data_IF_040778355815
#
_entry.id   IF_040778355815
#
_cell.length_a   1.000
_cell.length_b   1.000
_cell.length_c   1.000
_cell.angle_alpha   90.00
_cell.angle_beta   90.00
_cell.angle_gamma   90.00
#
_symmetry.space_group_name_H-M   'P 1'
#
loop_
_entity.id
_entity.type
_entity.pdbx_description
1 polymer ?
#
# COMPACT_ATOMS: atom_id res chain seq x y z
N UNK A 1 61.68 24.07 8.37
CA UNK A 1 60.82 23.56 8.02
C UNK A 1 59.60 23.48 8.00
N UNK A 2 58.63 23.47 6.95
CA UNK A 2 57.40 24.07 6.55
C UNK A 2 56.77 22.90 6.13
N UNK A 3 54.80 23.04 6.86
CA UNK A 3 54.55 22.14 6.57
C UNK A 3 53.84 21.67 5.49
N UNK A 4 53.32 20.52 4.77
CA UNK A 4 52.19 21.10 3.76
C UNK A 4 50.69 21.30 3.61
N UNK A 5 50.32 21.57 3.07
CA UNK A 5 48.86 22.42 3.56
C UNK A 5 47.84 21.16 3.02
N UNK A 6 46.77 21.10 3.78
CA UNK A 6 45.53 19.79 3.52
C UNK A 6 45.26 20.20 2.50
N UNK A 7 45.02 19.20 1.36
CA UNK A 7 44.27 19.34 0.26
C UNK A 7 42.94 19.02 0.46
N UNK A 8 41.57 19.80 0.76
CA UNK A 8 40.83 19.82 0.45
C UNK A 8 39.77 18.86 -0.45
N UNK A 9 39.45 17.81 -0.59
CA UNK A 9 38.53 16.86 -1.32
C UNK A 9 36.74 17.30 -1.33
N UNK A 10 36.88 18.03 -2.02
CA UNK A 10 35.53 17.89 -2.74
C UNK A 10 34.93 17.12 -3.40
N UNK A 11 33.74 16.63 -2.50
CA UNK A 11 33.19 15.52 -2.97
C UNK A 11 32.07 16.05 -4.26
N UNK A 12 31.84 15.63 -5.32
CA UNK A 12 30.68 15.89 -6.18
C UNK A 12 29.54 14.75 -6.04
N UNK A 13 28.65 15.07 -5.81
CA UNK A 13 27.48 13.96 -6.03
C UNK A 13 26.71 13.99 -7.83
N UNK A 14 26.78 13.48 -8.37
CA UNK A 14 25.78 13.62 -9.47
C UNK A 14 24.16 13.22 -8.88
N UNK A 15 23.65 13.49 -8.81
CA UNK A 15 22.36 13.57 -8.39
C UNK A 15 21.60 13.17 -9.46
N UNK A 16 21.54 11.55 -9.89
CA UNK A 16 20.46 11.20 -10.95
C UNK A 16 19.23 11.19 -10.49
N UNK A 17 18.76 11.71 -9.69
CA UNK A 17 17.10 11.74 -9.22
C UNK A 17 16.96 13.35 -8.52
N UNK A 18 15.87 13.78 -8.86
CA UNK A 18 15.57 15.05 -8.65
C UNK A 18 14.06 15.36 -7.84
N UNK A 19 13.85 15.63 -6.54
CA UNK A 19 13.11 15.57 -5.92
C UNK A 19 12.24 17.30 -5.93
N UNK A 20 10.38 17.33 -6.21
CA UNK A 20 10.47 18.65 -5.95
C UNK A 20 10.56 18.89 -4.30
N UNK A 21 10.97 20.53 -3.52
CA UNK A 21 10.33 21.45 -2.87
C UNK A 21 9.29 20.84 -2.18
N UNK A 22 9.33 20.46 -0.33
CA UNK A 22 8.24 19.82 0.24
C UNK A 22 6.78 21.49 -0.02
N UNK A 23 7.72 22.51 0.00
CA UNK A 23 7.00 23.48 -0.06
C UNK A 23 5.81 23.93 -1.34
N UNK A 24 6.92 23.80 -2.57
CA UNK A 24 6.05 23.90 -3.22
C UNK A 24 5.18 22.48 -3.97
N UNK A 25 4.99 21.21 -3.14
CA UNK A 25 4.75 19.90 -3.03
C UNK A 25 3.16 20.60 -2.70
N UNK A 26 3.46 21.51 -1.14
CA UNK A 26 2.05 21.66 -0.39
C UNK A 26 1.10 23.00 -1.05
N UNK A 27 1.97 23.98 -1.74
CA UNK A 27 1.06 25.03 -1.80
C UNK A 27 0.34 24.59 -3.56
N UNK A 28 1.18 23.78 -4.10
CA UNK A 28 0.33 22.90 -5.38
C UNK A 28 -1.03 22.35 -4.48
N UNK A 29 -0.47 21.33 -3.79
CA UNK A 29 -1.88 20.27 -3.04
C UNK A 29 -2.88 21.52 -2.43
N UNK A 30 -2.67 22.20 -2.00
CA UNK A 30 -3.60 23.66 -1.31
C UNK A 30 -4.83 23.91 -2.69
N UNK A 31 -4.02 24.61 -3.81
CA UNK A 31 -4.46 24.89 -4.83
C UNK A 31 -5.36 24.17 -6.27
N UNK A 32 -4.33 23.18 -5.95
CA UNK A 32 -4.88 22.11 -7.20
C UNK A 32 -6.20 21.40 -7.37
N UNK A 33 -6.76 21.43 -8.65
CA UNK A 33 -8.43 20.99 -8.77
C UNK A 33 -8.48 19.13 -8.72
N UNK A 34 -9.39 18.78 -8.56
CA UNK A 34 -9.28 17.23 -8.80
C UNK A 34 -8.80 16.88 -10.09
N UNK A 35 -8.42 16.02 -10.16
CA UNK A 35 -7.14 15.00 -11.54
C UNK A 35 -6.08 16.11 -11.69
N UNK A 36 -6.04 17.16 -11.01
CA UNK A 36 -4.63 18.30 -11.18
C UNK A 36 -3.53 17.48 -11.54
N UNK A 37 -2.32 17.31 -11.77
CA UNK A 37 -1.30 16.89 -11.47
C UNK A 37 -0.12 17.73 -11.27
N UNK A 38 0.85 16.82 -10.52
CA UNK A 38 2.13 17.47 -10.50
C UNK A 38 3.59 16.79 -10.33
N UNK A 39 4.45 17.40 -10.97
CA UNK A 39 5.68 16.06 -11.48
C UNK A 39 6.10 16.21 -9.97
N UNK A 40 6.18 15.45 -9.10
CA UNK A 40 7.03 15.46 -7.23
C UNK A 40 8.80 15.22 -7.89
N UNK A 41 9.04 13.95 -8.70
CA UNK A 41 10.24 13.81 -8.55
C UNK A 41 10.94 13.50 -10.25
N UNK A 42 11.49 13.12 -10.59
CA UNK A 42 12.75 12.95 -12.08
C UNK A 42 13.48 12.31 -11.64
N UNK A 43 14.18 11.36 -12.28
CA UNK A 43 15.17 10.78 -12.63
C UNK A 43 15.21 9.10 -13.26
N UNK A 44 16.27 8.38 -13.50
CA UNK A 44 16.03 7.02 -13.39
C UNK A 44 15.49 6.17 -12.33
N UNK A 45 15.97 6.58 -11.29
CA UNK A 45 14.97 5.69 -10.29
C UNK A 45 14.51 6.95 -9.20
N UNK A 46 13.40 6.54 -8.57
CA UNK A 46 12.85 7.59 -7.67
C UNK A 46 13.47 7.64 -6.13
N UNK A 47 13.92 8.95 -5.99
CA UNK A 47 14.82 8.97 -5.10
C UNK A 47 13.80 8.92 -3.42
N UNK A 48 13.51 8.12 -3.46
CA UNK A 48 12.71 6.86 -2.04
C UNK A 48 13.11 7.86 -0.36
N UNK A 49 14.35 8.60 -0.25
CA UNK A 49 14.44 9.22 0.71
C UNK A 49 14.43 10.53 0.85
N UNK A 50 14.30 11.29 -0.04
CA UNK A 50 13.73 12.99 -0.67
C UNK A 50 12.73 13.10 0.03
N UNK A 51 12.63 14.58 0.91
CA UNK A 51 11.43 14.61 1.73
C UNK A 51 10.42 14.61 0.89
N UNK A 52 10.27 15.48 -0.28
CA UNK A 52 9.23 15.88 -1.40
C UNK A 52 8.54 14.34 -1.66
N UNK A 53 9.20 13.37 -1.75
CA UNK A 53 9.34 11.99 -2.18
C UNK A 53 8.03 11.17 -0.82
N UNK A 54 8.79 11.59 -0.29
CA UNK A 54 8.04 10.93 1.83
C UNK A 54 6.61 11.60 2.04
N UNK A 55 6.53 12.74 2.01
CA UNK A 55 5.32 13.92 1.61
C UNK A 55 4.07 13.55 0.42
N UNK A 56 4.74 12.66 -0.43
CA UNK A 56 3.85 12.08 -1.66
C UNK A 56 2.99 10.72 -1.22
N UNK A 57 4.40 9.47 -0.80
CA UNK A 57 3.78 8.84 0.02
C UNK A 57 3.43 8.81 0.86
N UNK A 58 3.10 9.67 1.75
CA UNK A 58 2.14 10.27 2.92
C UNK A 58 1.25 10.22 2.67
N UNK A 59 0.39 11.29 1.17
CA UNK A 59 -0.47 11.53 0.01
C UNK A 59 -1.54 10.41 -0.29
N UNK A 60 -0.47 9.60 -0.83
CA UNK A 60 -0.97 8.25 -1.16
C UNK A 60 -1.72 6.98 -0.42
N UNK A 61 -0.70 6.77 0.92
CA UNK A 61 -1.74 6.27 1.73
C UNK A 61 -2.39 6.70 2.45
N UNK A 62 -2.66 8.38 1.93
CA UNK A 62 -3.79 9.02 2.38
C UNK A 62 -5.01 9.09 1.52
N UNK A 63 -4.82 8.48 0.67
CA UNK A 63 -6.02 8.37 -0.68
C UNK A 63 -6.37 10.05 -0.94
N UNK A 64 -5.41 11.11 -0.59
CA UNK A 64 -5.47 11.89 -1.62
C UNK A 64 -5.34 12.07 -3.02
N UNK A 65 -3.97 11.50 -3.55
CA UNK A 65 -3.49 11.45 -4.60
C UNK A 65 -3.01 10.43 -5.12
N UNK A 66 -2.82 9.70 -6.34
CA UNK A 66 -2.83 8.84 -7.55
C UNK A 66 -1.32 8.75 -7.40
N UNK A 67 -0.40 7.94 -7.73
CA UNK A 67 0.87 7.63 -8.07
C UNK A 67 1.40 7.49 -9.22
N UNK A 68 1.48 8.32 -10.63
CA UNK A 68 1.99 7.79 -11.73
C UNK A 68 2.93 8.01 -12.25
N UNK A 69 3.74 6.95 -12.88
CA UNK A 69 4.89 7.09 -13.95
C UNK A 69 4.74 6.84 -15.20
N UNK A 70 5.48 8.05 -15.66
CA UNK A 70 5.72 7.92 -17.10
C UNK A 70 7.29 8.60 -17.62
N UNK A 71 7.66 7.90 -18.86
CA UNK A 71 8.51 8.21 -19.77
C UNK A 71 8.95 9.82 -19.65
N UNK A 72 9.56 10.65 -19.40
CA UNK A 72 10.21 12.09 -19.70
C UNK A 72 10.31 12.20 -21.21
N UNK A 73 9.33 12.64 -22.03
CA UNK A 73 9.28 13.17 -23.24
C UNK A 73 10.37 13.90 -23.93
N UNK A 74 11.24 15.06 -22.72
CA UNK A 74 12.76 15.74 -24.17
C UNK A 74 13.81 14.32 -23.66
N UNK A 75 14.08 13.55 -22.54
CA UNK A 75 14.72 12.79 -22.24
C UNK A 75 13.98 11.17 -21.79
N UNK A 76 13.94 10.04 -22.77
CA UNK A 76 13.12 8.60 -22.54
C UNK A 76 13.84 8.10 -21.53
N UNK A 77 15.31 8.58 -21.61
CA UNK A 77 16.14 7.39 -20.53
C UNK A 77 15.78 7.80 -18.80
N UNK A 78 15.10 9.14 -18.44
CA UNK A 78 14.47 9.12 -17.32
C UNK A 78 13.30 9.11 -17.40
N UNK A 79 12.70 9.33 -16.00
CA UNK A 79 10.84 9.26 -15.96
C UNK A 79 10.79 10.29 -15.27
N UNK A 80 9.59 10.63 -15.52
CA UNK A 80 9.06 11.66 -14.32
C UNK A 80 7.86 11.00 -13.33
N UNK A 81 7.99 11.10 -11.87
CA UNK A 81 7.30 10.71 -11.19
C UNK A 81 5.85 11.84 -11.17
N UNK A 82 4.75 11.67 -10.98
CA UNK A 82 3.35 12.54 -10.99
C UNK A 82 2.49 11.80 -9.74
N UNK A 83 2.25 12.87 -9.41
CA UNK A 83 1.18 12.94 -8.17
C UNK A 83 -0.38 13.68 -8.93
N UNK A 84 -1.14 12.89 -8.66
CA UNK A 84 -2.46 13.13 -8.95
C UNK A 84 -3.40 13.23 -8.21
N UNK A 85 -3.70 14.64 -8.03
CA UNK A 85 -4.75 15.08 -6.96
C UNK A 85 -6.24 14.17 -6.97
N UNK A 86 -6.42 13.51 -6.41
CA UNK A 86 -8.16 12.58 -6.26
C UNK A 86 -8.61 13.78 -6.28
N UNK A 87 -9.62 13.47 -7.15
CA UNK A 87 -11.31 14.50 -6.58
C UNK A 87 -11.68 13.72 -4.77
N UNK A 88 -12.16 15.45 -4.24
CA UNK A 88 -12.80 14.76 -3.42
C UNK A 88 -14.15 13.67 -3.48
N UNK A 89 -13.77 12.72 -3.88
CA UNK A 89 -14.37 11.70 -3.89
C UNK A 89 -15.19 11.97 -1.83
N UNK A 90 -16.43 12.49 -2.15
CA UNK A 90 -16.99 12.44 -0.27
C UNK A 90 -16.51 11.15 0.41
N UNK A 91 -16.11 11.45 1.58
CA UNK A 91 -15.79 10.50 2.76
C UNK A 91 -17.06 9.86 2.47
N UNK A 92 -16.60 8.76 1.56
CA UNK A 92 -18.22 7.93 1.80
C UNK A 92 -17.31 6.46 2.56
N UNK A 93 -18.46 7.31 3.80
CA UNK A 93 -19.04 6.26 4.88
C UNK A 93 -19.75 5.48 3.83
N UNK A 94 -19.25 3.87 3.18
CA UNK A 94 -20.16 3.50 2.29
C UNK A 94 -19.50 3.86 0.76
N UNK A 95 -18.55 3.00 0.19
CA UNK A 95 -17.96 3.31 -1.00
C UNK A 95 -19.35 2.71 -1.62
N UNK A 96 -19.99 3.47 -2.72
CA UNK A 96 -20.81 2.96 -3.35
C UNK A 96 -20.70 1.24 -3.75
N UNK A 97 -20.96 0.07 -3.18
CA UNK A 97 -20.58 -0.83 -3.65
C UNK A 97 -20.33 -1.28 -4.97
N UNK A 98 -19.23 -1.29 -6.04
CA UNK A 98 -18.82 -1.63 -7.07
C UNK A 98 -19.87 -3.14 -6.89
N UNK A 99 -21.09 -3.34 -8.09
CA UNK A 99 -21.77 -4.38 -8.23
C UNK A 99 -21.51 -5.27 -8.54
N UNK A 100 -21.16 -6.22 -6.70
CA UNK A 100 -20.62 -7.04 -6.09
C UNK A 100 -21.23 -8.13 -6.78
N UNK A 101 -21.47 -9.14 -7.54
CA UNK A 101 -22.03 -10.26 -8.15
C UNK A 101 -22.72 -11.11 -6.78
N UNK A 102 -24.32 -11.69 -6.70
CA UNK A 102 -24.95 -12.34 -5.59
C UNK A 102 -23.52 -13.74 -4.56
N UNK A 103 -23.12 -13.54 -5.72
CA UNK A 103 -21.77 -14.80 -5.63
C UNK A 103 -20.73 -14.66 -4.75
N UNK A 104 -20.14 -13.51 -5.41
CA UNK A 104 -18.38 -12.41 -4.54
C UNK A 104 -18.97 -12.40 -3.22
N UNK A 105 -20.59 -11.46 -3.11
CA UNK A 105 -20.78 -11.09 -2.05
C UNK A 105 -20.73 -12.09 -0.78
N UNK A 106 -21.58 -13.44 -1.00
CA UNK A 106 -21.63 -14.82 -0.54
C UNK A 106 -20.08 -15.37 -0.49
N UNK A 107 -19.42 -15.46 -1.16
CA UNK A 107 -18.11 -15.69 -1.06
C UNK A 107 -17.32 -14.66 0.17
N UNK A 108 -16.55 -13.57 0.06
CA UNK A 108 -16.72 -12.36 0.89
C UNK A 108 -17.10 -12.68 2.03
N UNK A 109 -18.80 -12.97 2.25
CA UNK A 109 -18.93 -13.06 4.05
C UNK A 109 -18.74 -14.25 4.48
N UNK A 110 -18.37 -15.18 3.49
CA UNK A 110 -17.82 -17.11 4.30
C UNK A 110 -16.88 -16.20 4.69
N UNK A 111 -15.72 -16.00 3.91
CA UNK A 111 -14.16 -15.78 4.07
C UNK A 111 -14.30 -15.02 5.87
N UNK A 112 -15.23 -13.87 5.61
CA UNK A 112 -14.97 -13.24 7.10
C UNK A 112 -15.56 -13.78 7.97
N UNK A 113 -16.68 -14.51 8.11
CA UNK A 113 -17.08 -15.76 8.98
C UNK A 113 -15.76 -16.56 9.34
N UNK A 114 -15.21 -17.12 8.54
CA UNK A 114 -13.98 -18.20 8.67
C UNK A 114 -12.82 -17.52 9.58
N UNK A 115 -12.69 -16.22 9.09
CA UNK A 115 -11.51 -15.30 9.71
C UNK A 115 -11.82 -15.02 11.28
N UNK A 116 -12.94 -14.76 11.40
CA UNK A 116 -13.53 -14.39 13.00
C UNK A 116 -13.60 -16.14 13.84
N UNK A 117 -14.36 -17.24 13.31
CA UNK A 117 -13.91 -18.11 14.16
C UNK A 117 -12.39 -18.11 14.13
N UNK A 118 -11.51 -18.15 13.26
CA UNK A 118 -10.05 -18.51 13.64
C UNK A 118 -9.64 -17.54 14.33
N UNK A 119 -10.30 -16.09 14.36
CA UNK A 119 -9.52 -15.73 15.23
C UNK A 119 -10.25 -15.68 16.65
N UNK A 120 -11.07 -15.90 16.76
CA UNK A 120 -12.12 -16.22 18.06
C UNK A 120 -11.17 -17.62 18.57
N UNK A 121 -11.06 -18.83 18.03
CA UNK A 121 -10.51 -19.67 18.52
C UNK A 121 -8.58 -19.62 19.12
N UNK A 122 -8.08 -18.59 18.34
CA UNK A 122 -6.53 -18.33 18.39
C UNK A 122 -6.03 -19.11 17.52
N UNK A 123 -6.37 -19.62 16.30
CA UNK A 123 -5.64 -20.11 14.91
C UNK A 123 -5.23 -19.27 14.54
N UNK A 124 -3.96 -19.97 13.75
CA UNK A 124 -2.89 -19.23 12.86
C UNK A 124 -4.32 -18.50 11.88
N UNK A 125 -3.64 -17.83 10.74
CA UNK A 125 -4.63 -17.28 9.73
C UNK A 125 -3.79 -18.46 8.41
N UNK A 126 -5.44 -18.79 8.09
CA UNK A 126 -4.71 -19.88 6.59
C UNK A 126 -4.31 -19.79 5.70
N UNK A 127 -3.05 -20.27 4.95
CA UNK A 127 -2.58 -19.57 3.52
C UNK A 127 -3.94 -19.49 2.33
N UNK A 128 -3.11 -18.58 1.65
CA UNK A 128 -4.32 -18.38 0.55
C UNK A 128 -4.91 -19.73 -0.22
N UNK A 129 -3.96 -20.73 -0.17
CA UNK A 129 -4.58 -22.44 -0.36
C UNK A 129 -5.53 -22.84 0.44
N UNK A 130 -5.55 -22.30 1.80
CA UNK A 130 -6.01 -23.17 2.74
C UNK A 130 -7.57 -22.21 2.69
N UNK A 131 -7.24 -20.64 2.66
CA UNK A 131 -8.46 -20.21 1.83
C UNK A 131 -9.59 -20.40 1.38
N UNK A 132 -8.99 -20.88 0.11
CA UNK A 132 -9.67 -21.11 -1.18
C UNK A 132 -10.16 -22.51 -0.86
N UNK A 133 -9.47 -23.39 -0.46
CA UNK A 133 -9.70 -24.77 0.04
C UNK A 133 -11.25 -24.79 0.72
N UNK A 134 -11.00 -23.88 2.17
CA UNK A 134 -12.08 -23.77 2.98
C UNK A 134 -13.45 -22.91 2.24
N UNK A 135 -13.33 -22.25 1.46
CA UNK A 135 -14.56 -21.52 0.49
C UNK A 135 -14.94 -22.65 -0.77
N UNK A 136 -14.37 -23.76 -0.69
CA UNK A 136 -15.06 -24.09 -1.80
C UNK A 136 -14.28 -23.47 -3.67
N UNK A 137 -13.47 -22.72 -3.32
CA UNK A 137 -13.07 -22.19 -4.50
C UNK A 137 -12.07 -22.82 -5.33
N UNK A 138 -11.80 -24.27 -4.82
CA UNK A 138 -10.75 -25.09 -5.41
C UNK A 138 -9.23 -25.01 -5.02
N UNK A 139 -8.36 -25.43 -4.63
CA UNK A 139 -6.86 -25.70 -4.37
C UNK A 139 -6.31 -25.35 -5.59
N UNK A 140 -7.23 -24.80 -6.92
CA UNK A 140 -6.10 -24.23 -7.91
C UNK A 140 -5.32 -22.96 -7.97
N UNK A 141 -4.62 -22.70 -8.59
CA UNK A 141 -4.41 -20.92 -8.99
C UNK A 141 -5.44 -20.01 -9.26
N UNK A 142 -6.40 -20.33 -9.78
CA UNK A 142 -7.60 -19.15 -9.57
C UNK A 142 -8.32 -19.13 -8.36
N UNK A 143 -8.59 -20.46 -7.87
CA UNK A 143 -8.83 -20.42 -6.43
C UNK A 143 -8.09 -19.82 -5.41
N UNK A 144 -6.51 -19.23 -5.50
CA UNK A 144 -6.01 -18.69 -4.92
C UNK A 144 -5.86 -17.65 -5.08
N UNK A 145 -6.24 -17.03 -5.99
CA UNK A 145 -6.47 -15.59 -6.47
C UNK A 145 -7.62 -15.11 -6.16
N UNK A 146 -8.69 -15.69 -6.26
CA UNK A 146 -10.04 -15.43 -5.54
C UNK A 146 -9.92 -15.06 -4.23
N UNK A 147 -9.18 -15.84 -3.32
CA UNK A 147 -9.20 -15.66 -1.99
C UNK A 147 -8.50 -14.78 -1.32
N UNK A 148 -7.23 -14.35 -2.48
CA UNK A 148 -6.01 -13.20 -2.38
C UNK A 148 -7.47 -11.97 -2.79
N UNK A 149 -8.56 -11.87 -3.50
CA UNK A 149 -8.43 -10.84 -3.76
C UNK A 149 -9.73 -10.34 -2.97
N UNK A 150 -10.52 -11.31 -2.41
CA UNK A 150 -11.67 -11.01 -1.49
C UNK A 150 -10.84 -10.57 -0.39
N UNK A 151 -10.01 -11.61 0.02
CA UNK A 151 -8.81 -10.89 1.66
C UNK A 151 -9.02 -9.43 0.97
N UNK A 152 -8.46 -8.92 0.07
CA UNK A 152 -8.19 -7.52 -0.13
C UNK A 152 -9.42 -6.81 -0.39
N UNK A 153 -10.83 -7.46 -0.70
CA UNK A 153 -11.72 -6.23 -0.36
C UNK A 153 -12.17 -6.17 1.05
N UNK A 154 -11.71 -7.15 1.67
CA UNK A 154 -12.02 -6.98 3.31
C UNK A 154 -11.24 -5.81 3.66
N UNK A 155 -10.12 -5.84 3.29
CA UNK A 155 -9.27 -5.03 4.23
C UNK A 155 -9.79 -3.52 2.98
N UNK A 156 -9.93 -3.07 2.16
CA UNK A 156 -10.03 -2.05 1.51
C UNK A 156 -11.89 -1.32 2.36
N UNK A 157 -13.22 -2.42 2.65
CA UNK A 157 -14.11 -2.38 2.92
C UNK A 157 -13.86 -2.04 4.76
N UNK A 158 -12.58 -2.18 5.25
CA UNK A 158 -12.14 -1.76 6.23
C UNK A 158 -12.53 -2.94 7.56
N UNK A 159 -13.13 -4.31 6.98
CA UNK A 159 -13.66 -5.05 8.01
C UNK A 159 -12.34 -5.65 8.52
N UNK A 160 -11.33 -6.19 7.84
CA UNK A 160 -9.63 -6.90 8.52
C UNK A 160 -8.94 -5.86 8.19
N UNK A 161 -7.75 -6.01 9.00
CA UNK A 161 -6.13 -5.26 8.93
C UNK A 161 -5.68 -6.86 8.91
N UNK A 162 -4.43 -6.61 7.61
CA UNK A 162 -3.82 -8.17 7.32
C UNK A 162 -2.03 -7.31 7.52
N UNK A 163 -1.53 -7.72 8.34
CA UNK A 163 0.13 -7.79 8.60
C UNK A 163 0.73 -8.67 7.75
N UNK A 164 1.64 -8.31 7.22
CA UNK A 164 2.88 -8.91 6.80
C UNK A 164 4.16 -9.57 7.91
N UNK A 165 4.14 -10.58 7.84
CA UNK A 165 5.50 -11.11 9.18
C UNK A 165 6.70 -11.51 8.84
N UNK A 166 7.21 -11.42 7.35
CA UNK A 166 8.09 -11.86 6.38
C UNK A 166 8.16 -12.80 5.14
N UNK A 167 9.03 -13.35 4.70
CA UNK A 167 8.61 -14.36 3.83
C UNK A 167 8.58 -15.56 4.69
N UNK A 168 7.30 -16.13 3.97
CA UNK A 168 7.27 -17.82 5.51
C UNK A 168 6.35 -17.45 6.68
N UNK A 169 6.60 -16.07 7.37
CA UNK A 169 5.87 -16.22 8.45
C UNK A 169 3.64 -16.21 8.39
N UNK A 170 3.22 -17.07 9.33
CA UNK A 170 2.05 -16.70 8.95
C UNK A 170 1.75 -15.36 9.24
N UNK A 171 0.97 -14.78 8.05
CA UNK A 171 -0.38 -13.55 7.79
C UNK A 171 -0.97 -12.68 9.70
N UNK A 172 -0.62 -12.11 10.14
CA UNK A 172 -1.76 -11.99 10.96
C UNK A 172 -3.10 -11.22 10.40
N UNK A 173 -4.22 -11.48 11.18
CA UNK A 173 -5.44 -10.77 10.30
C UNK A 173 -5.91 -10.71 11.46
N UNK A 174 -6.06 -8.59 11.98
CA UNK A 174 -7.25 -8.57 13.00
C UNK A 174 -8.67 -8.61 11.94
N UNK A 175 -9.25 -8.63 12.59
CA UNK A 175 -10.68 -8.70 12.27
C UNK A 175 -11.28 -7.02 13.36
N UNK A 176 -11.81 -6.51 12.78
CA UNK A 176 -12.25 -5.03 12.94
C UNK A 176 -13.58 -5.07 13.33
N UNK A 177 -13.71 -4.89 14.56
CA UNK A 177 -15.46 -4.44 14.99
C UNK A 177 -16.10 -3.23 13.92
N UNK A 178 -17.26 -3.28 13.60
CA UNK A 178 -18.00 -2.42 13.40
C UNK A 178 -17.85 -1.51 14.68
N UNK A 179 -17.15 -0.26 14.52
CA UNK A 179 -16.70 0.85 15.89
C UNK A 179 -15.41 0.72 16.06
N UNK A 180 -14.82 1.95 16.55
CA UNK A 180 -13.47 2.05 16.91
C UNK A 180 -12.82 1.30 18.28
N UNK A 181 -13.04 0.26 18.44
CA UNK A 181 -12.90 -0.98 19.25
C UNK A 181 -11.44 -1.75 18.83
N UNK A 182 -10.92 -2.41 19.64
CA UNK A 182 -9.48 -3.10 19.20
C UNK A 182 -10.17 -4.66 18.51
N UNK A 183 -9.81 -4.40 17.58
CA UNK A 183 -10.04 -6.12 16.71
C UNK A 183 -9.80 -7.68 17.86
N UNK A 184 -10.22 -8.48 16.85
CA UNK A 184 -9.67 -9.62 17.75
C UNK A 184 -8.61 -10.36 16.67
N UNK A 185 -7.52 -10.21 16.60
CA UNK A 185 -6.45 -11.13 15.67
C UNK A 185 -6.29 -12.67 16.09
N UNK A 186 -5.74 -13.26 14.52
CA UNK A 186 -5.08 -14.18 14.84
C UNK A 186 -4.37 -14.70 15.44
N UNK A 187 -3.84 -15.99 15.75
CA UNK A 187 -2.69 -16.18 16.76
C UNK A 187 -1.18 -16.12 15.82
N UNK A 188 -0.63 -15.14 16.85
CA UNK A 188 1.30 -15.09 16.21
C UNK A 188 1.85 -16.66 17.06
N UNK A 189 2.49 -16.82 15.73
CA UNK A 189 3.25 -18.01 16.50
C UNK A 189 4.55 -17.65 15.75
N UNK A 190 5.31 -17.34 16.67
CA UNK A 190 7.44 -16.90 16.81
C UNK A 190 7.57 -17.79 16.15
N UNK A 191 8.38 -17.50 15.17
CA UNK A 191 8.97 -18.62 14.71
C UNK A 191 10.23 -19.32 14.89
N UNK A 192 9.87 -20.18 14.58
CA UNK A 192 10.46 -21.62 14.94
C UNK A 192 11.78 -20.85 14.66
N UNK A 193 13.25 -20.08 15.28
CA UNK A 193 14.24 -20.61 14.82
C UNK A 193 14.75 -21.41 14.37
N UNK A 194 15.34 -22.44 13.44
CA UNK A 194 16.21 -23.69 13.21
C UNK A 194 17.30 -22.69 12.49
#
# INVERSE_FOLDING_TARGET
MAAPAASTTETFSLALSLAAPVAELEAWMADAAPGGQVVYATGVVLPRAAAGVQLVQRWVREGLVDPVSRRDPANPRQFQFIAQRRGAVPAVAGAAPREMTSATRRERDALLALLRDCAVRGRECPSNTGLARALDLGGSHRGRSRASYLMHLLEVDGAIRVEGRGRNAPRLVTVLAAGRGRGKSTRDTPGQRE
#
